data_IF_594125477199
#
_entry.id   IF_594125477199
#
_cell.length_a   1.000
_cell.length_b   1.000
_cell.length_c   1.000
_cell.angle_alpha   90.00
_cell.angle_beta   90.00
_cell.angle_gamma   90.00
#
_symmetry.space_group_name_H-M   'P 1'
#
loop_
_entity.id
_entity.type
_entity.pdbx_description
1 polymer ?
#
# COMPACT_ATOMS: atom_id res chain seq x y z
N UNK A 1 -12.15 33.13 7.66
CA UNK A 1 -13.16 32.52 8.25
C UNK A 1 -12.44 31.19 9.04
N UNK A 2 -13.49 31.44 10.52
CA UNK A 2 -12.77 30.45 11.39
C UNK A 2 -13.79 29.50 11.71
N UNK A 3 -13.14 27.82 12.30
CA UNK A 3 -14.08 26.94 12.38
C UNK A 3 -14.82 27.02 13.35
N UNK A 4 -14.99 27.94 14.10
CA UNK A 4 -15.96 27.90 14.99
C UNK A 4 -17.64 28.29 14.34
N UNK A 5 -17.84 28.91 13.04
CA UNK A 5 -19.39 28.98 13.02
C UNK A 5 -20.18 27.99 11.86
N UNK A 6 -19.79 27.36 12.07
CA UNK A 6 -20.21 26.06 11.46
C UNK A 6 -21.19 25.37 12.70
N UNK A 7 -20.59 25.50 13.89
CA UNK A 7 -21.55 24.71 15.22
C UNK A 7 -22.90 25.75 15.51
N UNK A 8 -23.25 26.38 15.13
CA UNK A 8 -23.94 27.17 15.60
C UNK A 8 -25.27 27.07 15.06
N UNK A 9 -25.22 26.36 13.57
CA UNK A 9 -26.62 26.54 12.82
C UNK A 9 -27.24 24.87 12.95
N UNK A 10 -27.43 24.40 13.78
CA UNK A 10 -27.90 22.63 14.07
C UNK A 10 -28.52 22.91 15.43
N UNK A 11 -29.37 23.94 15.50
CA UNK A 11 -30.43 24.08 17.07
C UNK A 11 -31.96 24.68 16.56
N UNK A 12 -32.72 23.79 16.08
CA UNK A 12 -34.21 24.53 16.52
C UNK A 12 -35.08 23.95 15.11
N UNK A 13 -35.32 22.28 15.64
CA UNK A 13 -36.30 21.54 14.88
C UNK A 13 -36.75 20.20 15.67
N UNK A 14 -37.20 20.34 17.06
CA UNK A 14 -37.54 19.44 17.55
C UNK A 14 -39.14 19.66 18.21
N UNK A 15 -40.35 19.43 17.76
CA UNK A 15 -41.33 19.51 18.40
C UNK A 15 -42.50 19.17 17.47
N UNK A 16 -43.26 18.15 17.59
CA UNK A 16 -44.65 17.72 17.05
C UNK A 16 -44.93 16.75 16.32
N UNK A 17 -45.69 15.26 16.42
CA UNK A 17 -46.50 14.31 16.46
C UNK A 17 -46.54 13.35 16.86
N UNK A 18 -46.98 12.98 18.06
CA UNK A 18 -46.71 11.84 18.44
C UNK A 18 -48.63 10.96 17.69
N UNK A 19 -48.25 9.78 18.01
CA UNK A 19 -49.63 9.47 17.33
C UNK A 19 -50.72 9.02 16.17
N UNK A 20 -50.22 7.56 15.82
CA UNK A 20 -51.26 7.09 15.46
C UNK A 20 -50.86 4.89 15.47
N UNK A 21 -51.11 4.43 16.24
CA UNK A 21 -51.04 3.10 16.22
C UNK A 21 -52.09 2.26 15.63
N UNK A 22 -51.63 1.21 15.20
CA UNK A 22 -52.19 -0.07 14.26
C UNK A 22 -51.77 -0.52 13.01
N UNK A 23 -51.43 -1.70 13.35
CA UNK A 23 -51.91 -2.96 12.60
C UNK A 23 -51.34 -3.32 11.14
N UNK A 24 -50.40 -3.82 10.38
CA UNK A 24 -50.39 -5.21 9.86
C UNK A 24 -48.82 -5.49 9.76
N UNK A 25 -48.79 -6.94 10.18
CA UNK A 25 -47.81 -7.48 10.01
C UNK A 25 -47.70 -7.75 8.15
N UNK A 26 -46.64 -7.32 8.03
CA UNK A 26 -45.88 -7.58 6.62
C UNK A 26 -44.98 -7.99 6.56
N UNK A 27 -44.37 -9.16 6.05
CA UNK A 27 -43.50 -10.08 6.38
C UNK A 27 -42.77 -9.30 6.07
N UNK A 28 -40.91 -9.98 7.12
CA UNK A 28 -39.87 -9.45 7.15
C UNK A 28 -38.87 -10.01 6.04
N UNK A 29 -38.95 -9.06 5.01
CA UNK A 29 -38.21 -9.16 4.28
C UNK A 29 -36.60 -9.09 5.07
N UNK A 30 -36.20 -10.69 4.50
CA UNK A 30 -34.80 -10.48 4.83
C UNK A 30 -33.68 -10.00 3.77
N UNK A 31 -33.19 -8.84 4.51
CA UNK A 31 -32.09 -7.84 3.52
C UNK A 31 -31.21 -9.24 3.89
N UNK A 32 -31.24 -9.74 2.57
CA UNK A 32 -29.84 -10.42 2.47
C UNK A 32 -29.19 -9.11 2.32
N UNK A 33 -28.62 -9.26 3.06
CA UNK A 33 -26.69 -9.00 2.87
C UNK A 33 -25.71 -9.67 2.01
N UNK A 34 -26.38 -9.05 0.64
CA UNK A 34 -25.16 -9.11 -0.02
C UNK A 34 -23.80 -8.87 0.36
N UNK A 35 -23.35 -9.64 0.99
CA UNK A 35 -21.37 -9.79 0.82
C UNK A 35 -20.85 -9.53 -0.63
N UNK A 36 -20.97 -8.51 -1.53
CA UNK A 36 -20.35 -7.88 -2.33
C UNK A 36 -19.00 -9.01 -2.31
N UNK A 37 -18.99 -10.14 -2.70
CA UNK A 37 -17.22 -11.20 -2.65
C UNK A 37 -17.07 -10.05 -3.77
N UNK A 38 -16.04 -8.83 -3.29
CA UNK A 38 -15.17 -8.25 -4.31
C UNK A 38 -13.66 -8.84 -3.87
N UNK A 39 -13.61 -9.47 -5.24
CA UNK A 39 -12.43 -10.49 -5.19
C UNK A 39 -11.05 -9.66 -5.54
N UNK A 40 -10.49 -9.81 -4.24
CA UNK A 40 -9.03 -8.79 -3.97
C UNK A 40 -8.31 -8.35 -4.96
N UNK A 41 -8.45 -7.01 -5.38
CA UNK A 41 -7.73 -6.68 -6.41
C UNK A 41 -6.30 -6.64 -6.22
N UNK A 42 -5.32 -7.29 -7.25
CA UNK A 42 -4.75 -7.86 -6.97
C UNK A 42 -3.68 -6.52 -7.32
N UNK A 43 -2.70 -5.98 -6.29
CA UNK A 43 -1.52 -5.11 -6.21
C UNK A 43 0.09 -5.51 -7.19
N UNK A 44 0.09 -4.59 -8.31
CA UNK A 44 2.02 -5.02 -8.78
C UNK A 44 2.88 -4.12 -8.47
N UNK A 45 3.76 -4.59 -7.75
CA UNK A 45 4.74 -3.87 -7.18
C UNK A 45 6.06 -3.63 -8.68
N UNK A 46 6.94 -2.83 -8.87
CA UNK A 46 7.80 -2.91 -9.30
C UNK A 46 9.41 -2.84 -8.09
N UNK A 47 9.97 -4.08 -8.43
CA UNK A 47 11.28 -3.85 -7.33
C UNK A 47 12.61 -3.98 -8.18
N UNK A 48 13.47 -2.64 -8.48
CA UNK A 48 14.46 -2.17 -8.77
C UNK A 48 15.44 -3.03 -8.00
N UNK A 49 16.64 -3.51 -8.74
CA UNK A 49 17.89 -4.03 -7.90
C UNK A 49 19.15 -3.43 -8.38
N UNK A 50 20.07 -2.93 -7.62
CA UNK A 50 21.72 -2.38 -8.25
C UNK A 50 22.31 -3.35 -8.46
N UNK A 51 21.49 -5.02 -8.16
CA UNK A 51 22.40 -6.31 -8.69
C UNK A 51 21.93 -7.09 -10.34
N UNK A 52 22.70 -7.54 -11.19
CA UNK A 52 22.27 -8.17 -12.15
C UNK A 52 21.25 -8.74 -11.58
N UNK A 53 20.15 -9.18 -13.01
CA UNK A 53 19.26 -10.37 -13.00
C UNK A 53 20.15 -11.65 -12.47
N UNK A 54 19.37 -12.32 -11.41
CA UNK A 54 19.85 -13.51 -10.69
C UNK A 54 21.06 -13.71 -10.27
N UNK A 55 22.11 -12.42 -10.12
CA UNK A 55 23.21 -12.75 -9.55
C UNK A 55 23.39 -13.14 -8.00
N UNK A 56 23.96 -14.64 -8.18
CA UNK A 56 24.19 -15.14 -6.52
C UNK A 56 24.25 -14.70 -5.35
N UNK A 57 23.14 -15.18 -4.28
CA UNK A 57 23.04 -14.48 -3.53
C UNK A 57 22.01 -13.02 -3.54
N UNK A 58 22.14 -11.87 -3.67
CA UNK A 58 22.13 -10.83 -4.16
C UNK A 58 21.07 -10.58 -4.55
N UNK A 59 20.88 -10.87 -6.30
CA UNK A 59 19.92 -11.15 -7.00
C UNK A 59 18.54 -12.13 -6.83
N UNK A 60 19.26 -13.07 -6.60
CA UNK A 60 18.39 -14.52 -5.89
C UNK A 60 17.58 -14.24 -5.08
N UNK A 61 18.35 -13.52 -3.83
CA UNK A 61 18.08 -12.90 -2.58
C UNK A 61 16.64 -11.90 -3.15
N UNK A 62 16.57 -10.87 -3.89
CA UNK A 62 15.74 -9.95 -4.38
C UNK A 62 14.20 -11.06 -4.75
N UNK A 63 14.70 -11.97 -5.82
CA UNK A 63 13.65 -12.45 -6.13
C UNK A 63 12.86 -13.79 -5.47
N UNK A 64 13.72 -14.35 -3.94
CA UNK A 64 13.22 -14.85 -2.69
C UNK A 64 12.53 -13.62 -2.50
N UNK A 65 12.71 -12.55 -1.73
CA UNK A 65 12.06 -11.48 -0.99
C UNK A 65 10.63 -11.67 -2.01
N UNK A 66 10.56 -11.11 -3.48
CA UNK A 66 9.18 -11.24 -3.99
C UNK A 66 8.53 -12.41 -3.75
N UNK A 67 8.98 -13.21 -3.87
CA UNK A 67 8.16 -14.52 -4.11
C UNK A 67 8.05 -14.62 -2.84
N UNK A 68 8.17 -14.31 -1.07
CA UNK A 68 7.96 -14.30 0.19
C UNK A 68 6.60 -13.14 0.22
N UNK A 69 7.05 -11.97 -0.81
CA UNK A 69 5.77 -11.01 -0.38
C UNK A 69 4.29 -11.71 -0.90
N UNK A 70 4.79 -12.29 -1.93
CA UNK A 70 3.63 -12.92 -2.86
C UNK A 70 2.37 -13.84 -1.72
N UNK A 71 3.47 -14.85 -1.30
CA UNK A 71 2.93 -15.84 -0.47
C UNK A 71 2.52 -15.28 0.94
N UNK A 72 2.93 -14.18 1.36
CA UNK A 72 2.56 -14.23 2.64
C UNK A 72 0.98 -12.94 2.61
N UNK A 73 0.60 -12.58 1.02
CA UNK A 73 0.18 -11.72 1.04
C UNK A 73 -0.96 -12.87 -0.16
N UNK A 74 -1.25 -13.66 0.35
CA UNK A 74 -2.17 -14.27 -0.57
C UNK A 74 -2.30 -14.60 -1.72
N UNK A 75 -1.49 -13.73 -2.75
CA UNK A 75 -1.16 -13.49 -4.01
C UNK A 75 -1.82 -12.24 -4.48
N UNK A 76 -2.38 -11.38 -3.15
CA UNK A 76 -2.55 -10.15 -3.42
C UNK A 76 -2.07 -9.00 -4.03
N UNK A 77 -0.35 -8.91 -3.45
CA UNK A 77 1.13 -8.08 -3.94
C UNK A 77 1.51 -9.49 -4.59
N UNK A 78 1.31 -8.78 -6.24
CA UNK A 78 2.38 -9.33 -6.92
C UNK A 78 4.06 -8.36 -7.32
N UNK A 79 5.09 -9.10 -6.97
CA UNK A 79 6.30 -7.75 -7.18
C UNK A 79 7.23 -8.35 -8.69
N UNK A 80 7.69 -7.84 -8.87
CA UNK A 80 8.03 -8.36 -10.39
C UNK A 80 9.26 -7.70 -10.36
N UNK A 81 10.50 -8.32 -9.98
CA UNK A 81 11.93 -8.01 -10.03
C UNK A 81 12.70 -7.56 -11.28
N UNK A 82 13.04 -6.03 -11.30
CA UNK A 82 14.40 -6.04 -12.42
C UNK A 82 15.60 -5.95 -12.04
N UNK A 83 16.15 -6.08 -12.33
CA UNK A 83 18.00 -6.32 -12.71
C UNK A 83 18.28 -4.78 -12.56
N UNK A 84 19.72 -5.03 -12.66
CA UNK A 84 20.68 -3.66 -12.81
C UNK A 84 20.10 -2.81 -14.60
N UNK A 85 20.08 -2.21 -14.63
CA UNK A 85 20.05 -1.52 -16.22
C UNK A 85 18.62 -2.46 -16.96
N UNK A 86 17.86 -2.64 -16.42
CA UNK A 86 16.97 -3.20 -17.07
C UNK A 86 15.34 -1.99 -17.30
N UNK A 87 15.45 -0.98 -15.85
CA UNK A 87 14.42 -0.37 -15.77
C UNK A 87 15.22 0.94 -15.22
N UNK A 88 16.01 0.73 -14.72
CA UNK A 88 16.93 2.21 -13.86
C UNK A 88 18.52 1.47 -13.71
N UNK A 89 19.69 2.73 -13.88
CA UNK A 89 20.71 2.44 -13.74
C UNK A 89 20.86 1.87 -12.15
N UNK A 90 22.13 0.91 -11.60
CA UNK A 90 22.09 0.01 -10.88
C UNK A 90 22.43 1.40 -9.58
N UNK A 91 22.63 2.22 -9.43
CA UNK A 91 23.03 3.66 -8.71
C UNK A 91 21.81 4.56 -8.31
N UNK A 92 20.67 4.37 -9.34
CA UNK A 92 19.71 5.73 -9.41
C UNK A 92 18.53 4.59 -8.77
N UNK A 93 18.43 3.55 -7.99
CA UNK A 93 17.28 2.75 -7.31
C UNK A 93 16.80 3.82 -6.64
N UNK A 94 17.67 4.60 -5.80
CA UNK A 94 17.03 5.48 -4.33
C UNK A 94 16.14 6.96 -5.25
N UNK A 95 16.88 7.17 -6.33
CA UNK A 95 15.90 8.25 -6.97
C UNK A 95 14.79 7.84 -7.62
N UNK A 96 14.81 6.34 -8.58
CA UNK A 96 13.39 5.91 -8.71
C UNK A 96 12.27 5.54 -8.01
N UNK A 97 12.99 5.25 -6.77
CA UNK A 97 12.07 4.81 -5.55
C UNK A 97 11.71 6.10 -4.76
N UNK A 98 12.46 7.09 -4.83
CA UNK A 98 11.57 8.29 -4.04
C UNK A 98 11.04 9.48 -5.48
N UNK A 99 11.06 8.71 -6.54
CA UNK A 99 10.04 9.29 -7.68
C UNK A 99 8.86 8.83 -7.91
N UNK A 100 8.83 7.73 -7.02
CA UNK A 100 7.58 6.96 -7.69
C UNK A 100 7.55 6.02 -9.05
N UNK A 101 8.96 5.64 -9.84
CA UNK A 101 9.35 5.17 -10.65
C UNK A 101 9.36 3.67 -10.23
N UNK A 102 9.25 3.31 -8.96
CA UNK A 102 9.26 1.41 -8.65
C UNK A 102 8.70 1.81 -7.19
N UNK A 103 7.87 1.06 -6.84
CA UNK A 103 7.31 0.92 -5.78
C UNK A 103 8.81 0.39 -4.78
N UNK A 104 9.32 -0.15 -5.08
CA UNK A 104 10.50 -0.88 -4.05
C UNK A 104 12.33 -0.98 -4.46
N UNK A 105 13.08 -0.51 -3.72
CA UNK A 105 14.44 -0.84 -4.42
C UNK A 105 15.20 -2.10 -3.13
N UNK A 106 16.05 -2.74 -4.18
CA UNK A 106 16.85 -3.88 -3.40
C UNK A 106 18.12 -2.80 -3.67
N UNK A 107 19.00 -2.64 -2.80
CA UNK A 107 20.64 -2.43 -2.64
C UNK A 107 20.98 -2.20 -1.45
N UNK A 108 22.40 -2.10 -1.51
CA UNK A 108 23.42 -1.83 -0.53
C UNK A 108 23.18 -0.22 -0.05
N UNK A 109 22.84 0.10 1.54
CA UNK A 109 22.75 1.05 1.69
C UNK A 109 23.27 2.28 1.29
N UNK A 110 24.96 1.57 1.49
CA UNK A 110 25.90 2.60 1.87
C UNK A 110 26.26 3.41 0.35
N UNK A 111 25.83 3.07 -0.78
CA UNK A 111 25.40 3.51 -1.92
C UNK A 111 24.86 5.17 -2.44
N UNK A 112 23.92 5.06 -0.92
CA UNK A 112 23.13 6.62 -0.62
C UNK A 112 23.65 7.08 0.31
N UNK A 113 24.63 7.16 0.43
CA UNK A 113 25.81 7.82 1.36
C UNK A 113 25.47 9.17 1.34
N UNK A 114 25.82 9.68 0.06
CA UNK A 114 25.33 10.59 -1.09
C UNK A 114 24.05 11.51 -0.57
N UNK A 115 22.97 10.95 -0.59
CA UNK A 115 21.72 11.31 -0.48
C UNK A 115 20.93 11.34 0.90
N UNK A 116 21.74 9.97 2.00
CA UNK A 116 21.62 10.11 3.29
C UNK A 116 22.71 9.44 4.00
N UNK A 117 23.11 10.54 4.65
CA UNK A 117 24.54 10.44 5.80
C UNK A 117 24.62 9.05 6.56
N UNK A 118 23.35 9.09 7.01
CA UNK A 118 23.03 7.52 7.89
C UNK A 118 22.71 6.85 7.31
N UNK A 119 22.77 6.36 5.94
CA UNK A 119 22.50 5.52 5.16
C UNK A 119 23.80 4.15 5.43
N UNK A 120 24.70 4.62 5.25
CA UNK A 120 26.19 3.85 5.27
C UNK A 120 26.41 3.15 6.82
N UNK A 121 25.54 3.59 7.86
CA UNK A 121 25.36 2.74 9.05
C UNK A 121 24.89 1.77 9.27
N UNK A 122 23.64 1.60 8.55
CA UNK A 122 23.14 0.35 8.43
C UNK A 122 23.58 -0.73 7.64
N UNK A 123 24.66 -0.56 6.74
CA UNK A 123 25.20 -1.52 5.89
C UNK A 123 26.42 -2.18 6.51
N UNK A 124 26.93 -1.79 7.92
CA UNK A 124 28.30 -1.95 8.80
C UNK A 124 27.69 -2.26 9.76
N UNK A 125 26.51 -2.05 10.01
CA UNK A 125 26.13 -2.64 11.87
C UNK A 125 25.93 -4.14 11.62
N UNK A 126 26.84 -4.93 12.03
CA UNK A 126 26.60 -6.52 12.29
C UNK A 126 25.52 -7.22 13.07
#
# INVERSE_FOLDING_TARGET
MKRRDIMKAAGLAAAAGALVACGKEEPAQKAASQSASTKPEKIQWKMVTTWPKNFPGLGTGANYLAKLINEMSAGRIEVKVYGAKELVGALEIFDAVSQGTAEMGHGASYYWKGKSRAAQFFAAVP
#
